data_IF_395974075702
#
_entry.id   IF_395974075702
#
_cell.length_a   1.000
_cell.length_b   1.000
_cell.length_c   1.000
_cell.angle_alpha   90.00
_cell.angle_beta   90.00
_cell.angle_gamma   90.00
#
_symmetry.space_group_name_H-M   'P 1'
#
loop_
_entity.id
_entity.type
_entity.pdbx_description
1 polymer ?
#
# COMPACT_ATOMS: atom_id res chain seq x y z
N UNK A 1 12.62 -0.34 3.52
CA UNK A 1 12.67 -1.72 4.17
C UNK A 1 11.15 -2.00 4.03
N UNK A 2 10.18 -1.70 4.80
CA UNK A 2 8.46 -2.01 4.27
C UNK A 2 7.63 -2.02 3.41
N UNK A 3 8.30 -0.69 1.96
CA UNK A 3 8.06 -1.08 1.06
C UNK A 3 8.35 -2.22 0.10
N UNK A 4 9.99 -2.59 0.44
CA UNK A 4 10.34 -3.58 0.05
C UNK A 4 9.59 -4.64 0.19
N UNK A 5 9.59 -5.39 1.62
CA UNK A 5 8.70 -6.19 2.15
C UNK A 5 7.85 -6.73 1.12
N UNK A 6 6.78 -5.79 0.86
CA UNK A 6 5.63 -5.57 0.48
C UNK A 6 5.73 -6.13 -0.66
N UNK A 7 6.92 -5.33 -1.61
CA UNK A 7 6.71 -5.64 -3.06
C UNK A 7 7.43 -7.28 -2.93
N UNK A 8 8.19 -7.42 -2.14
CA UNK A 8 8.46 -8.92 -2.35
C UNK A 8 7.46 -10.19 -2.16
N UNK A 9 6.51 -9.61 -1.22
CA UNK A 9 5.47 -10.48 -0.84
C UNK A 9 4.20 -10.62 -1.29
N UNK A 10 3.93 -9.98 -2.44
CA UNK A 10 2.54 -9.58 -2.59
C UNK A 10 3.10 -8.75 -4.48
N UNK A 11 2.30 -9.24 -5.49
CA UNK A 11 2.14 -8.33 -6.69
C UNK A 11 1.74 -7.15 -6.72
N UNK A 12 2.02 -5.92 -6.27
CA UNK A 12 1.88 -4.76 -6.73
C UNK A 12 2.03 -4.03 -7.87
N UNK A 13 1.50 -2.95 -8.14
CA UNK A 13 1.42 -2.31 -9.22
C UNK A 13 2.24 -0.74 -8.35
N UNK A 14 1.81 -0.49 -6.93
CA UNK A 14 2.64 0.82 -6.16
C UNK A 14 2.59 0.21 -5.02
N UNK A 15 3.30 0.85 -3.95
CA UNK A 15 3.42 0.72 -2.81
C UNK A 15 4.18 1.99 -2.36
N UNK A 16 3.64 2.89 -1.08
CA UNK A 16 3.91 4.22 -0.87
C UNK A 16 3.54 4.05 0.56
N UNK A 17 4.44 3.74 1.57
CA UNK A 17 4.91 3.83 2.84
C UNK A 17 4.97 5.45 3.40
N UNK A 18 4.67 5.98 4.42
CA UNK A 18 5.11 7.46 4.68
C UNK A 18 5.22 7.40 6.43
N UNK A 19 6.07 7.14 6.36
CA UNK A 19 7.04 7.05 8.32
C UNK A 19 6.76 8.21 8.74
N UNK A 20 5.75 9.33 8.27
CA UNK A 20 5.39 10.59 9.39
C UNK A 20 4.46 9.96 9.70
N UNK A 21 3.41 9.51 9.13
CA UNK A 21 2.02 8.91 9.25
C UNK A 21 2.00 7.34 10.00
N UNK A 22 2.80 6.77 9.80
CA UNK A 22 2.85 5.52 9.95
C UNK A 22 1.94 4.51 8.86
N UNK A 23 2.16 5.07 7.50
CA UNK A 23 0.67 4.39 6.90
C UNK A 23 1.46 4.28 5.61
N UNK A 24 0.88 2.98 4.96
CA UNK A 24 1.21 2.35 3.41
C UNK A 24 0.68 2.45 2.76
N UNK A 25 0.10 3.25 1.29
CA UNK A 25 -0.72 3.02 0.45
C UNK A 25 -0.25 1.84 -0.53
N UNK A 26 -1.29 0.77 -0.93
CA UNK A 26 -0.65 -0.62 -1.70
C UNK A 26 -1.94 -0.05 -3.02
N UNK A 27 -1.15 -0.11 -3.99
CA UNK A 27 -1.97 -0.77 -5.55
C UNK A 27 -2.04 -1.87 -5.82
N UNK A 28 -2.68 -2.39 -5.68
CA UNK A 28 -2.66 -4.10 -6.36
C UNK A 28 -3.74 -4.23 -7.35
N UNK A 29 -3.90 -5.19 -8.42
CA UNK A 29 -4.96 -5.99 -9.49
C UNK A 29 -5.65 -6.92 -8.39
N UNK A 30 -5.19 -7.91 -7.85
CA UNK A 30 -5.25 -8.43 -6.60
C UNK A 30 -5.68 -8.50 -5.75
N UNK A 31 -6.96 -8.94 -5.03
CA UNK A 31 -6.88 -8.61 -3.69
C UNK A 31 -6.23 -8.98 -2.55
N UNK A 32 -5.12 -8.54 -1.56
CA UNK A 32 -4.14 -8.77 -0.35
C UNK A 32 -4.58 -9.70 0.16
N UNK A 33 -4.26 -10.57 1.15
CA UNK A 33 -4.40 -11.09 2.12
C UNK A 33 -4.12 -10.66 3.23
N UNK A 34 -4.64 -10.09 4.31
CA UNK A 34 -4.45 -9.40 5.33
C UNK A 34 -3.59 -10.22 6.40
N UNK A 35 -3.87 -11.91 6.57
CA UNK A 35 -3.19 -12.53 6.84
C UNK A 35 -1.67 -12.47 6.82
N UNK A 36 -1.67 -12.52 5.44
CA UNK A 36 -0.30 -12.70 4.75
C UNK A 36 0.81 -11.30 5.10
N UNK A 37 -0.37 -10.32 4.96
CA UNK A 37 -0.06 -8.64 5.10
C UNK A 37 0.82 -8.82 6.23
N UNK A 38 -0.20 -8.95 7.27
CA UNK A 38 0.27 -8.62 8.61
C UNK A 38 1.42 -9.72 9.06
N UNK A 39 1.64 -10.75 8.46
CA UNK A 39 3.18 -11.37 9.05
C UNK A 39 4.16 -11.16 7.98
N UNK A 40 3.96 -10.64 6.35
CA UNK A 40 4.90 -9.66 6.63
C UNK A 40 5.92 -8.07 7.02
N UNK A 41 4.91 -7.66 7.31
CA UNK A 41 4.83 -6.47 8.36
C UNK A 41 5.33 -6.97 9.95
N UNK A 42 4.84 -8.07 10.54
CA UNK A 42 5.43 -8.28 11.67
C UNK A 42 7.18 -9.07 11.68
N UNK A 43 7.23 -9.40 10.28
CA UNK A 43 8.86 -9.61 10.31
C UNK A 43 9.65 -8.81 9.80
N UNK A 44 8.97 -7.59 9.33
CA UNK A 44 9.84 -6.27 9.56
C UNK A 44 9.95 -5.72 10.63
N UNK A 45 9.66 -6.08 11.20
CA UNK A 45 9.51 -5.38 13.53
C UNK A 45 8.59 -4.08 13.34
N UNK A 46 7.62 -4.34 12.51
CA UNK A 46 5.82 -3.22 13.15
C UNK A 46 4.89 -3.89 13.45
N UNK A 47 4.29 -3.08 14.12
CA UNK A 47 2.90 -3.51 14.15
C UNK A 47 2.00 -3.64 13.25
N UNK A 48 1.00 -4.37 13.16
CA UNK A 48 -0.26 -4.37 11.74
C UNK A 48 -1.57 -4.02 12.72
N UNK A 49 -1.90 -2.91 12.57
CA UNK A 49 -3.14 -1.93 13.15
C UNK A 49 -4.04 -1.97 12.45
N UNK A 50 -4.50 -1.59 11.40
CA UNK A 50 -5.52 -1.83 10.05
C UNK A 50 -5.42 -2.40 8.43
N UNK A 51 -6.15 -2.66 7.80
CA UNK A 51 -6.03 -3.06 6.43
C UNK A 51 -7.59 -2.40 6.46
N UNK A 52 -7.33 -1.34 5.02
CA UNK A 52 -8.48 -0.74 4.37
C UNK A 52 -8.22 -1.14 3.00
N UNK A 53 -9.33 -1.81 2.57
CA UNK A 53 -9.21 -1.58 0.53
C UNK A 53 -10.84 -1.17 0.31
N UNK A 54 -10.20 -0.57 -0.96
CA UNK A 54 -11.29 0.23 -1.55
C UNK A 54 -10.48 0.03 -3.07
N UNK A 55 -11.88 0.30 -4.01
CA UNK A 55 -11.58 0.72 -5.32
C UNK A 55 -10.98 1.00 -5.59
N UNK A 56 -9.57 1.10 -6.16
CA UNK A 56 -9.05 2.39 -6.75
C UNK A 56 -9.27 2.86 -7.77
N UNK A 57 -9.74 4.03 -7.77
CA UNK A 57 -10.28 5.26 -8.63
C UNK A 57 -9.00 6.01 -9.02
N UNK A 58 -8.73 6.10 -10.47
CA UNK A 58 -7.66 6.26 -11.00
C UNK A 58 -8.21 7.75 -10.79
N UNK A 59 -7.46 8.99 -9.81
CA UNK A 59 -7.75 10.47 -9.76
C UNK A 59 -7.30 11.14 -11.32
N UNK A 60 -7.76 11.01 -12.25
CA UNK A 60 -7.17 12.08 -13.29
C UNK A 60 -7.09 13.72 -12.75
N UNK A 61 -6.52 14.00 -12.01
CA UNK A 61 -6.36 15.57 -11.58
C UNK A 61 -5.44 16.55 -12.61
N UNK A 62 -5.11 15.81 -13.79
CA UNK A 62 -4.71 16.36 -14.96
C UNK A 62 -5.41 17.46 -15.71
N UNK A 63 -6.88 17.57 -15.04
CA UNK A 63 -7.52 18.38 -16.06
C UNK A 63 -7.78 20.13 -16.11
N UNK A 64 -7.29 20.47 -15.04
CA UNK A 64 -7.46 22.08 -14.95
C UNK A 64 -6.07 23.00 -14.81
N UNK A 65 -5.06 22.62 -16.26
CA UNK A 65 -4.39 24.31 -16.37
C UNK A 65 -4.92 24.78 -17.77
N UNK A 66 -6.02 25.09 -17.71
CA UNK A 66 -6.15 26.26 -19.10
C UNK A 66 -6.00 27.95 -18.21
N UNK A 67 -4.64 28.16 -18.81
CA UNK A 67 -4.37 29.94 -18.93
C UNK A 67 -3.84 29.66 -20.00
#
# INVERSE_FOLDING_TARGET
HINDAIRNAFSVKKVSASHSKGEADIISEEPIDEAKLRETITKTGYDFVSMTSKPYEKHSLFGFLKK
#
